data_IF_840482483542
#
_entry.id   IF_840482483542
#
_cell.length_a   1.000
_cell.length_b   1.000
_cell.length_c   1.000
_cell.angle_alpha   90.00
_cell.angle_beta   90.00
_cell.angle_gamma   90.00
#
_symmetry.space_group_name_H-M   'P 1'
#
loop_
_entity.id
_entity.type
_entity.pdbx_description
1 polymer ?
#
# COMPACT_ATOMS: atom_id res chain seq x y z
N UNK A 1 8.04 -31.77 -31.66
CA UNK A 1 8.58 -30.11 -31.28
C UNK A 1 7.82 -29.83 -30.41
N UNK A 2 8.20 -29.91 -29.27
CA UNK A 2 7.44 -29.60 -28.15
C UNK A 2 6.95 -28.27 -27.74
N UNK A 3 6.24 -27.48 -27.92
CA UNK A 3 5.82 -26.17 -27.89
C UNK A 3 5.94 -25.74 -26.03
N UNK A 4 6.85 -25.29 -25.89
CA UNK A 4 6.51 -24.58 -24.36
C UNK A 4 5.27 -24.36 -23.99
N UNK A 5 4.43 -25.23 -23.12
CA UNK A 5 3.40 -24.32 -22.24
C UNK A 5 3.58 -23.27 -21.96
N UNK A 6 2.83 -22.46 -22.60
CA UNK A 6 2.68 -21.30 -21.50
C UNK A 6 2.32 -21.43 -20.22
N UNK A 7 3.20 -21.11 -19.24
CA UNK A 7 3.27 -21.37 -17.73
C UNK A 7 1.70 -20.54 -17.40
N UNK A 8 1.16 -21.09 -16.67
CA UNK A 8 0.01 -21.35 -16.63
C UNK A 8 0.24 -20.21 -14.79
N UNK A 9 -0.04 -18.75 -15.15
CA UNK A 9 0.19 -18.10 -13.79
C UNK A 9 -1.30 -18.83 -12.55
N UNK A 10 -0.90 -19.36 -11.68
CA UNK A 10 -1.59 -20.06 -10.70
C UNK A 10 -2.03 -18.85 -10.07
N UNK A 11 -3.01 -18.37 -9.78
CA UNK A 11 -3.23 -17.18 -8.98
C UNK A 11 -4.12 -17.25 -7.76
N UNK A 12 -4.25 -18.71 -7.36
CA UNK A 12 -4.44 -19.35 -6.43
C UNK A 12 -3.84 -19.79 -5.50
N UNK A 13 -2.91 -19.83 -5.62
CA UNK A 13 -1.15 -20.51 -4.80
C UNK A 13 -0.98 -19.42 -4.04
N UNK A 14 -1.78 -19.19 -2.76
CA UNK A 14 -1.13 -18.25 -1.58
C UNK A 14 0.03 -18.48 -1.01
N UNK A 15 0.74 -18.91 -1.39
CA UNK A 15 2.54 -19.73 -1.00
C UNK A 15 2.91 -20.13 -2.35
N UNK A 16 4.12 -19.41 -1.66
CA UNK A 16 5.13 -19.24 -2.73
C UNK A 16 6.21 -19.48 -1.63
N UNK A 17 7.41 -20.63 -2.42
CA UNK A 17 8.77 -20.88 -1.77
C UNK A 17 9.87 -20.39 -2.72
N UNK A 18 11.04 -19.60 -2.75
CA UNK A 18 12.15 -19.48 -3.31
C UNK A 18 13.09 -20.07 -2.94
N UNK A 19 13.67 -21.09 -3.64
CA UNK A 19 14.65 -21.95 -3.17
C UNK A 19 16.24 -20.79 -4.19
N UNK A 20 17.07 -19.78 -3.45
CA UNK A 20 17.95 -19.14 -4.19
C UNK A 20 18.24 -18.05 -3.21
N UNK A 21 19.71 -17.66 -2.93
CA UNK A 21 19.55 -16.63 -2.40
C UNK A 21 20.13 -15.32 -2.79
N UNK A 22 20.20 -15.60 -4.27
CA UNK A 22 20.89 -14.56 -5.33
C UNK A 22 19.95 -13.59 -5.70
N UNK A 23 18.42 -13.15 -5.99
CA UNK A 23 17.73 -12.40 -6.65
C UNK A 23 16.87 -12.37 -6.09
N UNK A 24 16.09 -11.37 -5.46
CA UNK A 24 14.19 -11.65 -5.12
C UNK A 24 14.10 -10.84 -6.07
N UNK A 25 12.33 -11.39 -6.47
CA UNK A 25 12.15 -10.60 -7.38
C UNK A 25 9.86 -10.15 -6.76
N UNK A 26 10.35 -8.75 -6.61
CA UNK A 26 8.62 -8.06 -5.88
C UNK A 26 8.14 -7.92 -7.36
N UNK A 27 6.63 -8.32 -6.84
CA UNK A 27 5.72 -7.94 -7.81
C UNK A 27 4.20 -7.21 -7.04
N UNK A 28 3.83 -5.91 -7.52
CA UNK A 28 2.73 -5.51 -6.87
C UNK A 28 1.50 -5.95 -8.17
N UNK A 29 1.07 -7.16 -7.52
CA UNK A 29 -0.50 -6.73 -7.80
C UNK A 29 -2.12 -6.52 -7.71
N UNK A 30 -2.45 -6.01 -8.47
CA UNK A 30 -4.18 -5.28 -8.74
C UNK A 30 -4.37 -6.71 -8.43
N UNK A 31 -5.78 -6.03 -7.08
CA UNK A 31 -6.36 -7.11 -6.97
C UNK A 31 -8.00 -6.45 -7.17
N UNK A 32 -8.77 -6.70 -8.52
CA UNK A 32 -9.83 -6.22 -8.81
C UNK A 32 -11.30 -7.20 -7.89
N UNK A 33 -12.13 -6.25 -7.45
CA UNK A 33 -13.55 -7.08 -6.92
C UNK A 33 -14.24 -6.23 -7.57
N UNK A 34 -15.08 -6.90 -8.47
CA UNK A 34 -16.38 -6.62 -9.25
C UNK A 34 -17.68 -6.92 -8.80
N UNK A 35 -18.66 -6.58 -9.29
CA UNK A 35 -19.93 -6.71 -8.93
C UNK A 35 -20.90 -7.15 -10.49
N UNK A 36 -21.44 -8.23 -10.83
CA UNK A 36 -22.11 -9.04 -12.04
C UNK A 36 -22.84 -8.02 -11.89
N UNK A 37 -22.97 -6.60 -12.69
CA UNK A 37 -24.04 -6.09 -13.65
C UNK A 37 -24.21 -5.35 -15.07
N UNK A 38 -24.71 -4.41 -15.33
CA UNK A 38 -24.21 -3.49 -16.63
C UNK A 38 -23.01 -3.19 -16.39
N UNK A 39 -22.35 -3.20 -17.54
CA UNK A 39 -21.51 -2.38 -17.97
C UNK A 39 -21.24 -0.94 -17.47
N UNK A 40 -20.47 -0.54 -16.16
CA UNK A 40 -20.41 0.97 -16.08
C UNK A 40 -19.41 1.45 -16.30
N UNK A 41 -19.44 2.30 -17.42
CA UNK A 41 -17.91 2.88 -18.04
C UNK A 41 -17.17 3.76 -17.09
N UNK A 42 -16.97 3.29 -16.39
CA UNK A 42 -16.52 4.27 -15.60
C UNK A 42 -14.75 4.79 -15.54
N UNK A 43 -14.25 5.56 -15.82
CA UNK A 43 -12.75 6.03 -15.92
C UNK A 43 -12.20 5.94 -13.84
N UNK A 44 -11.12 4.64 -13.38
CA UNK A 44 -10.31 4.49 -12.53
C UNK A 44 -9.49 5.42 -12.40
N UNK A 45 -9.14 6.23 -11.41
CA UNK A 45 -7.65 6.81 -11.20
C UNK A 45 -7.35 6.19 -9.90
N UNK A 46 -5.83 6.42 -9.82
CA UNK A 46 -5.38 6.35 -8.35
C UNK A 46 -4.63 7.75 -7.96
N UNK A 47 -4.30 7.62 -6.86
CA UNK A 47 -3.54 9.09 -6.07
C UNK A 47 -2.25 8.10 -5.32
N UNK A 48 -0.80 8.31 -5.51
CA UNK A 48 0.04 7.99 -4.16
C UNK A 48 0.36 9.23 -3.08
N UNK A 49 0.52 8.81 -2.11
CA UNK A 49 0.80 10.17 -0.95
C UNK A 49 1.79 9.24 -0.44
N UNK A 50 3.34 9.43 -0.55
CA UNK A 50 4.63 9.44 0.04
C UNK A 50 4.90 10.17 0.97
N UNK A 51 5.40 9.44 2.31
CA UNK A 51 6.28 10.36 3.14
C UNK A 51 7.36 11.24 2.92
N UNK A 52 7.26 12.41 3.56
CA UNK A 52 8.81 13.42 3.32
C UNK A 52 10.01 12.68 3.75
N UNK A 53 10.62 12.97 3.52
CA UNK A 53 12.27 12.55 3.73
C UNK A 53 13.10 13.06 3.64
N UNK A 54 13.70 13.38 5.07
CA UNK A 54 14.22 14.23 5.92
C UNK A 54 15.83 13.71 5.84
N UNK A 55 17.06 14.36 5.27
CA UNK A 55 18.18 13.60 5.06
C UNK A 55 19.06 15.15 5.44
N UNK A 56 19.76 14.28 7.01
CA UNK A 56 20.47 15.33 7.77
C UNK A 56 21.59 14.92 6.51
N UNK A 57 22.46 16.45 6.33
CA UNK A 57 23.87 16.65 5.33
C UNK A 57 24.96 16.56 5.90
N UNK A 58 24.53 17.21 7.57
CA UNK A 58 25.42 18.25 7.76
C UNK A 58 26.69 17.03 9.36
N UNK A 59 26.56 15.47 8.82
CA UNK A 59 27.32 14.65 9.82
C UNK A 59 27.68 13.61 8.81
N UNK A 60 28.99 13.08 9.04
CA UNK A 60 29.15 11.75 8.51
C UNK A 60 28.88 10.63 8.72
N UNK A 61 27.63 10.56 9.51
CA UNK A 61 25.79 9.78 9.33
C UNK A 61 25.31 10.14 8.52
N UNK A 62 24.68 9.63 7.69
CA UNK A 62 23.70 10.27 6.75
C UNK A 62 22.53 9.45 7.71
N UNK A 63 21.76 10.47 8.41
CA UNK A 63 20.74 9.93 8.77
C UNK A 63 19.39 10.31 8.23
N UNK A 64 18.97 9.39 7.66
CA UNK A 64 17.40 9.54 6.92
C UNK A 64 16.24 9.05 7.54
N UNK A 65 15.44 9.92 7.97
CA UNK A 65 14.38 9.77 8.74
C UNK A 65 13.20 9.93 7.62
N UNK A 66 12.11 9.33 7.72
CA UNK A 66 10.73 8.95 7.13
C UNK A 66 10.14 9.89 8.00
N UNK A 67 8.88 10.88 7.32
CA UNK A 67 7.69 11.13 8.28
C UNK A 67 7.17 9.93 8.65
N UNK A 68 6.50 9.83 9.42
CA UNK A 68 5.32 8.70 10.00
C UNK A 68 4.12 8.89 9.39
N UNK A 69 3.56 7.89 9.48
CA UNK A 69 2.58 7.01 8.68
C UNK A 69 1.23 8.42 8.57
N UNK A 70 0.69 8.93 10.19
CA UNK A 70 0.23 9.61 10.33
C UNK A 70 -0.04 10.84 9.44
N UNK A 71 1.34 11.59 8.94
CA UNK A 71 1.61 12.64 8.12
C UNK A 71 1.33 12.41 6.74
N UNK A 72 1.12 11.08 6.32
CA UNK A 72 0.99 10.63 4.93
C UNK A 72 -0.59 10.59 4.55
N UNK A 73 -1.17 10.54 5.80
CA UNK A 73 -2.92 10.29 5.70
C UNK A 73 -2.84 11.50 6.08
N UNK A 74 -2.46 12.50 6.93
CA UNK A 74 -3.32 14.13 6.54
C UNK A 74 -3.03 14.56 5.50
N UNK A 75 -2.08 14.26 4.85
CA UNK A 75 -1.57 15.08 3.44
C UNK A 75 -2.88 14.52 2.49
N UNK A 76 -3.01 13.09 2.49
CA UNK A 76 -4.09 11.78 1.34
C UNK A 76 -5.46 13.23 1.91
N UNK A 77 -5.72 13.47 3.01
CA UNK A 77 -6.80 14.03 3.49
C UNK A 77 -6.77 15.60 3.00
N UNK A 78 -5.98 16.47 3.09
CA UNK A 78 -5.88 17.74 2.57
C UNK A 78 -6.03 17.86 0.81
N UNK A 79 -4.99 16.68 0.21
CA UNK A 79 -5.14 16.38 -1.62
C UNK A 79 -6.84 16.11 -1.62
N UNK A 80 -7.59 15.31 -0.85
CA UNK A 80 -8.87 15.11 -1.00
C UNK A 80 -9.52 16.54 -1.21
N UNK A 81 -9.52 17.17 -0.34
CA UNK A 81 -10.36 18.64 -0.04
C UNK A 81 -10.22 19.23 -0.92
N UNK A 82 -8.89 19.54 -1.79
CA UNK A 82 -9.05 19.93 -2.94
C UNK A 82 -9.50 19.05 -3.95
N UNK A 83 -10.05 17.90 -3.97
CA UNK A 83 -10.18 17.22 -5.61
C UNK A 83 -12.22 17.22 -5.59
N UNK A 84 -12.34 17.56 -6.87
CA UNK A 84 -13.82 17.66 -7.58
C UNK A 84 -13.99 16.16 -8.52
N UNK A 85 -15.14 16.38 -8.80
CA UNK A 85 -15.70 15.20 -9.64
C UNK A 85 -15.02 13.63 -9.73
N UNK A 86 -14.42 13.53 -8.21
CA UNK A 86 -13.71 11.94 -8.06
C UNK A 86 -14.51 11.46 -6.32
N UNK A 87 -14.66 10.17 -6.52
CA UNK A 87 -14.75 9.50 -5.54
C UNK A 87 -13.86 8.18 -5.18
N UNK A 88 -13.45 8.13 -3.91
CA UNK A 88 -12.77 7.81 -3.43
C UNK A 88 -13.28 6.26 -3.53
N UNK A 89 -13.15 5.06 -3.94
CA UNK A 89 -13.61 3.51 -3.63
C UNK A 89 -12.64 2.56 -2.85
N UNK A 90 -11.23 2.89 -2.79
CA UNK A 90 -10.18 2.24 -1.79
C UNK A 90 -8.74 3.14 -1.94
N UNK A 91 -8.45 2.83 -0.43
CA UNK A 91 -7.22 3.52 0.76
C UNK A 91 -6.73 1.70 0.66
N UNK A 92 -5.20 2.06 0.39
CA UNK A 92 -4.62 0.71 0.37
C UNK A 92 -3.22 1.58 1.31
N UNK A 93 -2.52 0.76 2.36
CA UNK A 93 -1.63 1.72 2.51
C UNK A 93 -0.44 -0.07 2.32
N UNK A 94 0.63 0.46 0.99
CA UNK A 94 1.74 0.15 0.00
C UNK A 94 2.90 0.02 0.36
N UNK A 95 4.08 -1.50 0.33
CA UNK A 95 4.70 -0.88 0.80
C UNK A 95 6.07 -0.83 -0.42
N UNK A 96 7.24 -0.11 -0.55
CA UNK A 96 7.43 0.34 -1.73
C UNK A 96 8.98 0.20 -1.35
N UNK A 97 9.75 0.23 -2.31
CA UNK A 97 11.49 -0.18 -2.17
C UNK A 97 12.29 1.43 -2.17
N UNK A 98 12.55 1.82 -1.20
CA UNK A 98 13.32 2.90 -1.17
C UNK A 98 14.48 3.19 -1.73
N UNK A 99 14.85 3.65 -3.23
CA UNK A 99 16.22 3.59 -3.79
C UNK A 99 17.17 4.63 -3.67
N UNK A 100 18.14 4.38 -3.71
CA UNK A 100 19.41 5.32 -3.45
C UNK A 100 20.22 5.56 -4.54
N UNK A 101 20.05 6.05 -5.64
CA UNK A 101 20.59 6.08 -6.95
C UNK A 101 22.14 6.97 -6.83
N UNK A 102 22.71 5.37 -7.44
CA UNK A 102 24.57 5.41 -7.36
C UNK A 102 25.07 5.34 -5.46
N UNK A 103 23.78 4.98 -4.82
CA UNK A 103 24.51 4.41 -3.66
C UNK A 103 24.46 6.33 -2.63
N UNK A 104 24.60 7.04 -3.36
CA UNK A 104 24.98 8.63 -2.83
C UNK A 104 24.05 9.42 -2.74
N UNK A 105 23.36 9.14 -3.49
CA UNK A 105 21.82 9.69 -4.25
C UNK A 105 20.70 10.57 -3.20
N UNK A 106 19.77 11.15 -3.16
CA UNK A 106 18.42 11.05 -2.42
C UNK A 106 17.68 9.89 -2.75
N UNK A 107 17.14 9.62 -1.45
CA UNK A 107 15.91 7.98 -1.81
C UNK A 107 14.72 8.47 -2.45
N UNK A 108 14.87 7.87 -3.45
CA UNK A 108 13.72 8.20 -4.42
C UNK A 108 12.79 6.71 -4.49
N UNK A 109 11.58 7.36 -4.58
CA UNK A 109 10.16 6.04 -3.95
C UNK A 109 9.24 5.68 -5.55
N UNK A 110 9.63 5.05 -6.07
CA UNK A 110 8.92 4.71 -7.86
C UNK A 110 7.91 3.83 -7.16
N UNK A 111 6.69 4.63 -7.65
CA UNK A 111 5.64 4.33 -6.77
C UNK A 111 4.54 3.73 -8.22
N UNK A 112 5.28 4.04 -9.61
CA UNK A 112 4.72 3.73 -10.73
C UNK A 112 5.18 2.20 -11.23
N UNK A 113 6.17 1.73 -11.00
CA UNK A 113 6.71 0.64 -10.90
C UNK A 113 6.07 -0.94 -10.34
N UNK A 114 5.32 -1.84 -11.75
CA UNK A 114 4.64 -3.02 -11.20
C UNK A 114 5.77 -4.05 -10.78
N UNK A 115 6.98 -3.64 -10.39
CA UNK A 115 7.79 -4.79 -9.51
C UNK A 115 9.35 -4.19 -9.72
N UNK A 116 9.97 -4.91 -8.69
CA UNK A 116 11.66 -4.55 -8.72
C UNK A 116 12.59 -5.88 -8.03
N UNK A 117 13.57 -5.80 -8.48
CA UNK A 117 14.80 -6.83 -8.12
C UNK A 117 15.48 -6.27 -7.10
N UNK A 118 15.91 -7.56 -6.41
CA UNK A 118 16.51 -7.10 -5.69
C UNK A 118 17.75 -8.07 -5.73
N UNK A 119 19.29 -7.69 -5.95
CA UNK A 119 20.30 -8.00 -5.96
C UNK A 119 20.74 -8.22 -4.41
N UNK A 120 22.07 -8.79 -4.19
CA UNK A 120 22.48 -9.13 -2.75
C UNK A 120 23.38 -7.88 -2.75
N UNK A 121 22.83 -7.05 -1.57
CA UNK A 121 23.66 -5.71 -1.58
C UNK A 121 24.40 -5.44 -0.35
N UNK A 122 25.50 -5.15 -0.12
CA UNK A 122 26.23 -4.88 1.11
C UNK A 122 25.38 -3.98 1.92
N UNK A 123 24.42 -2.58 0.97
CA UNK A 123 24.12 -1.57 1.55
C UNK A 123 22.64 -2.29 2.18
N UNK A 124 22.06 -1.53 3.08
CA UNK A 124 20.99 -1.82 3.88
C UNK A 124 19.78 -1.47 2.99
N UNK A 125 19.17 -2.65 2.23
CA UNK A 125 17.36 -1.96 1.53
C UNK A 125 16.44 -1.22 2.83
N UNK A 126 16.06 -0.69 2.35
CA UNK A 126 14.76 0.10 2.91
C UNK A 126 13.22 -0.13 2.33
N UNK A 127 12.16 0.18 2.91
CA UNK A 127 11.10 -0.15 2.59
C UNK A 127 10.19 0.81 3.07
N UNK A 128 9.50 1.56 2.58
CA UNK A 128 8.63 2.27 2.99
C UNK A 128 6.97 2.79 2.98
N UNK A 129 6.20 2.48 4.04
CA UNK A 129 4.92 2.95 3.72
C UNK A 129 4.71 3.99 2.93
N UNK A 130 3.58 3.85 1.65
CA UNK A 130 2.84 5.00 1.49
C UNK A 130 1.22 4.70 1.83
N UNK A 131 0.22 5.86 0.85
CA UNK A 131 -0.87 5.65 0.78
C UNK A 131 -1.40 5.94 -0.21
N UNK A 132 -1.89 4.75 -0.93
CA UNK A 132 -2.74 4.80 -2.48
C UNK A 132 -4.07 4.94 -2.22
N UNK A 133 -4.53 5.91 -3.25
CA UNK A 133 -6.02 6.08 -3.03
C UNK A 133 -6.85 5.58 -4.45
N UNK A 134 -7.54 4.78 -4.31
CA UNK A 134 -8.35 4.60 -5.62
C UNK A 134 -9.42 5.25 -5.76
N UNK A 135 -9.71 6.07 -6.91
CA UNK A 135 -11.04 6.41 -7.09
C UNK A 135 -11.86 6.79 -8.74
N UNK A 136 -12.69 6.73 -8.54
CA UNK A 136 -13.42 7.15 -9.82
C UNK A 136 -13.45 8.37 -10.49
N UNK A 137 -13.68 9.02 -11.38
CA UNK A 137 -13.83 10.17 -12.15
C UNK A 137 -15.01 10.06 -12.18
N UNK A 138 -15.91 10.80 -11.88
CA UNK A 138 -17.57 11.65 -11.52
C UNK A 138 -17.52 11.74 -13.15
N UNK A 139 -17.85 12.05 -14.32
CA UNK A 139 -18.55 11.99 -15.56
C UNK A 139 -19.36 13.72 -15.45
N UNK A 140 -20.21 13.51 -14.69
CA UNK A 140 -21.38 14.05 -14.03
C UNK A 140 -21.79 14.99 -13.26
N UNK A 141 -21.42 16.34 -13.71
CA UNK A 141 -20.75 17.31 -12.86
C UNK A 141 -21.43 18.41 -12.01
N UNK A 142 -22.52 17.23 -10.91
CA UNK A 142 -23.31 17.86 -10.34
C UNK A 142 -23.16 17.74 -8.79
N UNK A 143 -21.69 17.12 -8.89
CA UNK A 143 -21.30 17.11 -6.83
C UNK A 143 -20.87 18.16 -6.43
N UNK A 144 -21.73 18.68 -5.45
CA UNK A 144 -21.01 19.80 -4.60
C UNK A 144 -19.41 18.76 -3.66
N UNK A 145 -18.34 19.32 -3.44
CA UNK A 145 -17.38 19.03 -3.44
C UNK A 145 -17.70 18.11 -2.02
N UNK A 146 -17.30 16.80 -2.42
CA UNK A 146 -17.74 15.47 -1.70
C UNK A 146 -16.61 15.04 0.20
N UNK A 147 -15.47 16.62 -0.56
CA UNK A 147 -14.41 16.36 0.58
C UNK A 147 -13.90 17.50 1.33
N UNK A 148 -15.18 18.50 1.04
CA UNK A 148 -15.69 20.13 1.59
C UNK A 148 -15.25 19.92 3.04
N UNK A 149 -15.25 18.87 3.84
CA UNK A 149 -14.70 18.44 5.25
C UNK A 149 -14.32 17.39 5.39
N UNK A 150 -12.95 16.89 4.85
CA UNK A 150 -12.46 14.94 5.15
C UNK A 150 -11.31 15.29 6.73
N UNK A 151 -11.65 14.70 7.37
CA UNK A 151 -10.75 14.18 8.76
C UNK A 151 -10.18 12.46 7.70
N UNK A 152 -9.31 11.78 7.25
CA UNK A 152 -8.81 10.60 7.50
C UNK A 152 -8.10 9.79 9.13
N UNK A 153 -8.35 9.05 9.35
CA UNK A 153 -8.02 8.45 10.64
C UNK A 153 -7.47 7.06 10.08
N UNK A 154 -6.13 6.43 10.89
CA UNK A 154 -5.52 5.46 10.40
C UNK A 154 -5.34 4.34 11.57
N UNK A 155 -5.73 3.25 11.89
CA UNK A 155 -5.31 2.12 12.47
C UNK A 155 -4.64 1.24 12.30
N UNK A 156 -3.85 0.65 12.98
CA UNK A 156 -3.44 -0.75 12.82
C UNK A 156 -3.59 -1.57 13.44
N UNK A 157 -4.11 -2.80 12.63
CA UNK A 157 -4.46 -3.94 13.12
C UNK A 157 -3.06 -5.18 12.89
N UNK A 158 -2.48 -5.44 14.15
CA UNK A 158 -1.45 -6.35 14.16
C UNK A 158 -2.08 -8.02 14.07
N UNK A 159 -1.99 -8.29 13.02
CA UNK A 159 -2.57 -10.06 13.50
C UNK A 159 -1.39 -10.58 14.21
N UNK A 160 -2.10 -10.49 15.75
CA UNK A 160 -1.39 -11.22 16.80
C UNK A 160 -2.17 -12.64 16.98
N UNK A 161 -1.72 -13.88 17.33
CA UNK A 161 -1.82 -14.98 17.73
C UNK A 161 -2.29 -14.76 18.83
N UNK A 162 -2.65 -14.69 20.02
CA UNK A 162 -3.23 -14.95 21.38
C UNK A 162 -2.36 -16.14 21.83
N UNK A 163 -1.19 -15.85 22.87
CA UNK A 163 -0.78 -16.94 23.65
C UNK A 163 -1.66 -17.59 24.23
N UNK A 164 -1.58 -19.08 24.07
CA UNK A 164 -2.48 -19.79 24.83
C UNK A 164 -3.59 -20.46 24.17
N UNK A 165 -3.73 -20.22 22.28
CA UNK A 165 -4.50 -21.05 21.77
C UNK A 165 -4.15 -22.55 21.61
N UNK A 166 -3.74 -23.31 22.29
CA UNK A 166 -3.67 -24.34 22.14
C UNK A 166 -4.80 -24.50 20.90
N UNK A 167 -5.33 -25.68 20.10
CA UNK A 167 -5.73 -26.16 18.84
C UNK A 167 -7.09 -26.41 19.59
N UNK A 168 -7.92 -25.82 19.26
CA UNK A 168 -9.40 -25.90 19.25
C UNK A 168 -9.70 -25.61 18.05
N UNK A 169 -9.88 -26.61 17.18
CA UNK A 169 -11.18 -26.40 15.53
C UNK A 169 -11.93 -25.22 16.11
N UNK A 170 -12.11 -24.26 15.74
CA UNK A 170 -13.73 -23.57 14.97
C UNK A 170 -13.29 -21.77 15.02
N UNK A 171 -13.53 -21.68 13.60
CA UNK A 171 -14.12 -20.34 13.74
C UNK A 171 -15.39 -20.49 14.03
N UNK A 172 -15.82 -19.55 14.74
CA UNK A 172 -17.01 -18.65 14.65
C UNK A 172 -16.52 -17.59 15.14
N UNK A 173 -16.76 -16.15 14.12
CA UNK A 173 -17.45 -14.82 15.20
C UNK A 173 -16.15 -14.41 15.43
N UNK A 174 -16.31 -12.80 14.52
CA UNK A 174 -15.29 -11.82 14.59
C UNK A 174 -15.96 -11.16 16.47
N UNK A 175 -15.33 -11.17 17.32
CA UNK A 175 -15.57 -10.82 18.36
C UNK A 175 -14.74 -8.90 18.35
N UNK A 176 -16.18 -8.13 18.05
CA UNK A 176 -16.15 -7.05 18.44
C UNK A 176 -15.77 -6.65 19.64
N UNK A 177 -14.68 -5.62 20.18
CA UNK A 177 -14.25 -4.87 21.33
C UNK A 177 -15.46 -3.66 21.71
N UNK A 178 -16.05 -3.89 22.29
CA UNK A 178 -16.88 -3.02 22.91
C UNK A 178 -15.92 -2.16 24.29
N UNK A 179 -15.61 -1.14 24.39
CA UNK A 179 -14.89 -0.42 25.20
C UNK A 179 -15.86 0.14 26.66
N UNK A 180 -16.43 -0.87 27.31
CA UNK A 180 -17.12 -0.48 28.80
C UNK A 180 -16.37 0.12 29.32
N UNK A 181 -16.37 1.59 29.14
CA UNK A 181 -16.07 2.11 30.61
C UNK A 181 -17.02 1.83 31.53
N UNK A 182 -16.69 1.52 32.70
CA UNK A 182 -17.51 2.52 34.11
C UNK A 182 -16.27 2.41 35.15
N UNK A 183 -16.51 3.90 35.35
CA UNK A 183 -16.28 4.54 36.30
C UNK A 183 -16.83 5.98 36.56
#
# INVERSE_FOLDING_TARGET
>A
METASLDKIDTENCLWWESGRTTRMYVCGIRLFYEQGQPAFEQIGYHDEVPDIAQDHENFMHRVRFAPFSSIVSKAAHWLQGQQNIRAVNFQSLTFKAERPGGMGPYLIETTQSGFAEAPSLLETRYIKILRIFYVKDQKSENSSLYSSVHLTTRLFVPARPAGALNRRAFPGCLDAEATSER
#
